data_IF_632265319257
#
_entry.id   IF_632265319257
#
_cell.length_a   1.000
_cell.length_b   1.000
_cell.length_c   1.000
_cell.angle_alpha   90.00
_cell.angle_beta   90.00
_cell.angle_gamma   90.00
#
_symmetry.space_group_name_H-M   'P 1'
#
loop_
_entity.id
_entity.type
_entity.pdbx_description
1 polymer ?
#
# COMPACT_ATOMS: atom_id res chain seq x y z
N UNK A 1 15.78 -19.92 -19.17
CA UNK A 1 15.93 -19.01 -18.30
C UNK A 1 15.05 -18.12 -18.61
N UNK A 2 14.15 -17.45 -19.72
CA UNK A 2 12.73 -16.72 -19.70
C UNK A 2 11.64 -16.89 -18.50
N UNK A 3 11.63 -17.97 -18.39
CA UNK A 3 10.09 -18.45 -17.68
C UNK A 3 10.74 -18.30 -16.13
N UNK A 4 11.72 -18.81 -16.16
CA UNK A 4 12.73 -17.89 -14.61
C UNK A 4 12.39 -16.31 -14.19
N UNK A 5 12.95 -15.32 -15.15
CA UNK A 5 12.59 -14.40 -15.23
C UNK A 5 11.42 -13.53 -15.06
N UNK A 6 10.29 -14.07 -15.86
CA UNK A 6 8.91 -14.37 -15.88
C UNK A 6 8.06 -14.31 -14.48
N UNK A 7 8.61 -15.70 -13.82
CA UNK A 7 7.78 -16.08 -12.49
C UNK A 7 8.56 -15.31 -11.70
N UNK A 8 9.61 -14.35 -11.40
CA UNK A 8 9.82 -13.14 -10.68
C UNK A 8 9.24 -12.03 -10.64
N UNK A 9 8.94 -11.63 -11.55
CA UNK A 9 7.88 -10.42 -11.95
C UNK A 9 6.60 -10.81 -11.54
N UNK A 10 6.30 -12.20 -11.85
CA UNK A 10 4.94 -12.64 -11.94
C UNK A 10 4.24 -12.93 -10.31
N UNK A 11 5.88 -13.01 -9.34
CA UNK A 11 5.14 -13.30 -7.71
C UNK A 11 5.26 -11.67 -7.34
N UNK A 12 6.24 -10.82 -7.52
CA UNK A 12 5.67 -9.33 -6.80
C UNK A 12 4.81 -8.25 -7.29
N UNK A 13 4.39 -8.84 -9.13
CA UNK A 13 2.97 -8.53 -9.10
C UNK A 13 1.74 -8.84 -9.06
N UNK A 14 1.64 -10.43 -8.49
CA UNK A 14 0.75 -10.83 -7.42
C UNK A 14 0.68 -9.85 -6.59
N UNK A 15 1.50 -9.86 -5.39
CA UNK A 15 1.63 -9.13 -4.54
C UNK A 15 1.12 -7.95 -4.21
N UNK A 16 2.01 -6.89 -5.41
CA UNK A 16 1.65 -5.84 -5.73
C UNK A 16 0.20 -5.12 -5.96
N UNK A 17 -0.59 -6.23 -6.71
CA UNK A 17 -2.02 -6.35 -7.38
C UNK A 17 -3.20 -6.66 -5.79
N UNK A 18 -2.56 -7.62 -5.29
CA UNK A 18 -3.43 -7.83 -4.24
C UNK A 18 -3.49 -7.22 -2.77
N UNK A 19 -2.39 -6.35 -2.39
CA UNK A 19 -2.32 -4.94 -1.41
C UNK A 19 -2.68 -3.78 -2.13
N UNK A 20 -3.18 -3.61 -3.26
CA UNK A 20 -3.57 -2.53 -3.80
C UNK A 20 -5.40 -3.37 -3.53
N UNK A 21 -5.80 -4.12 -4.02
CA UNK A 21 -6.86 -4.62 -3.77
C UNK A 21 -7.58 -4.27 -2.55
N UNK A 22 -6.77 -4.47 -1.52
CA UNK A 22 -6.89 -4.80 -0.20
C UNK A 22 -7.06 -3.65 0.62
N UNK A 23 -6.08 -2.82 -0.03
CA UNK A 23 -6.04 -1.11 -0.14
C UNK A 23 -7.15 -0.50 -0.53
N UNK A 24 -8.18 -0.59 -1.68
CA UNK A 24 -8.91 -0.17 -2.02
C UNK A 24 -10.02 -0.02 -0.91
N UNK A 25 -10.18 -1.70 -0.60
CA UNK A 25 -11.00 -2.29 0.34
C UNK A 25 -11.02 -1.42 1.57
N UNK A 26 -9.91 -1.18 2.43
CA UNK A 26 -9.82 -0.45 3.57
C UNK A 26 -10.49 0.80 3.23
N UNK A 27 -10.62 1.71 1.97
CA UNK A 27 -11.46 2.94 1.82
C UNK A 27 -12.41 2.67 2.00
N UNK A 28 -13.10 1.65 0.98
CA UNK A 28 -14.43 1.39 1.10
C UNK A 28 -15.06 1.10 2.32
N UNK A 29 -14.27 0.06 3.37
CA UNK A 29 -14.91 -0.56 4.87
C UNK A 29 -14.98 0.78 5.30
N UNK A 30 -14.04 1.82 5.41
CA UNK A 30 -13.86 3.08 6.16
C UNK A 30 -14.94 3.52 6.18
N UNK A 31 -15.43 4.05 4.77
CA UNK A 31 -16.65 4.93 4.56
C UNK A 31 -18.33 4.33 5.24
N UNK A 32 -18.10 3.15 5.02
CA UNK A 32 -19.07 2.63 5.26
C UNK A 32 -19.09 1.69 6.89
N UNK A 33 -17.80 2.25 7.71
CA UNK A 33 -17.81 1.66 8.98
C UNK A 33 -17.67 0.24 8.86
N UNK A 34 -17.52 -0.35 8.30
CA UNK A 34 -16.74 -1.30 8.50
C UNK A 34 -14.97 -1.89 9.02
N UNK A 35 -14.84 -2.34 10.39
CA UNK A 35 -13.53 -3.48 10.23
C UNK A 35 -13.10 -3.91 8.97
N UNK A 36 -12.33 -3.56 8.07
CA UNK A 36 -11.49 -4.21 7.49
C UNK A 36 -11.06 -5.15 7.60
N UNK A 37 -9.97 -5.19 8.21
CA UNK A 37 -9.42 -6.80 9.11
C UNK A 37 -10.35 -7.63 10.13
N UNK A 38 -11.41 -7.41 10.66
CA UNK A 38 -12.48 -8.90 10.65
C UNK A 38 -12.75 -8.81 9.32
N UNK A 39 -13.23 -8.39 8.50
CA UNK A 39 -14.15 -8.70 6.69
C UNK A 39 -12.58 -9.80 6.48
N UNK A 40 -11.34 -9.42 6.77
CA UNK A 40 -10.43 -10.30 5.84
C UNK A 40 -10.49 -11.64 6.75
N UNK A 41 -10.10 -11.19 8.05
CA UNK A 41 -9.70 -12.82 8.99
C UNK A 41 -11.18 -13.90 8.71
N UNK A 42 -12.48 -12.94 8.70
CA UNK A 42 -13.45 -13.93 8.21
C UNK A 42 -13.42 -14.47 6.93
N UNK A 43 -13.16 -13.93 5.81
CA UNK A 43 -12.86 -14.67 4.55
C UNK A 43 -12.07 -15.66 4.61
N UNK A 44 -10.83 -15.53 5.38
CA UNK A 44 -9.47 -16.35 5.67
C UNK A 44 -9.91 -17.25 6.15
N UNK A 45 -11.00 -17.27 7.14
CA UNK A 45 -11.56 -18.80 7.33
C UNK A 45 -12.44 -19.59 6.11
N UNK A 46 -12.53 -19.08 4.93
CA UNK A 46 -12.68 -20.32 3.55
C UNK A 46 -11.37 -21.01 2.98
N UNK A 47 -11.35 -22.75 3.69
CA UNK A 47 -10.50 -23.50 2.93
C UNK A 47 -9.95 -23.35 1.57
N UNK A 48 -10.68 -22.08 1.27
CA UNK A 48 -10.41 -22.38 -0.60
C UNK A 48 -10.30 -20.83 -1.15
N UNK A 49 -9.20 -20.11 -1.81
CA UNK A 49 -9.95 -18.74 -2.95
C UNK A 49 -9.67 -18.12 -2.33
N UNK A 50 -9.24 -17.87 -1.29
CA UNK A 50 -8.55 -16.34 -0.52
C UNK A 50 -7.10 -16.87 0.14
N UNK A 51 -6.33 -16.04 -0.38
CA UNK A 51 -4.85 -15.36 0.18
C UNK A 51 -5.05 -14.63 1.29
N UNK A 52 -4.93 -14.43 2.18
CA UNK A 52 -4.81 -12.84 2.85
C UNK A 52 -3.84 -12.24 2.92
N UNK A 53 -3.90 -10.62 2.42
CA UNK A 53 -3.16 -9.55 2.27
C UNK A 53 -3.81 -8.56 3.76
N UNK A 54 -3.18 -7.79 3.53
CA UNK A 54 -3.42 -6.82 4.79
C UNK A 54 -3.51 -5.38 4.12
N UNK A 55 -4.15 -4.72 4.34
CA UNK A 55 -3.86 -3.24 3.96
C UNK A 55 -2.95 -2.42 4.51
N UNK A 56 -2.23 -1.62 4.42
CA UNK A 56 -0.84 -1.00 4.79
C UNK A 56 -1.13 0.39 4.93
N UNK A 57 0.12 1.63 5.11
CA UNK A 57 0.28 3.21 4.71
C UNK A 57 1.09 2.87 2.67
N UNK A 58 0.98 2.20 2.15
CA UNK A 58 1.59 1.93 0.88
C UNK A 58 2.46 0.60 0.58
N UNK A 59 2.84 0.90 -0.50
CA UNK A 59 3.87 -0.49 -0.79
C UNK A 59 5.43 0.52 -0.16
N UNK A 60 5.93 -0.84 0.31
CA UNK A 60 7.93 -0.31 0.26
C UNK A 60 8.65 -1.61 -0.05
N UNK A 61 9.89 -1.19 0.70
CA UNK A 61 11.10 -2.30 -0.34
C UNK A 61 11.27 -1.59 -1.81
N UNK A 62 12.45 -2.33 -2.11
CA UNK A 62 12.58 -2.14 -3.87
C UNK A 62 11.77 -2.74 -4.46
N UNK A 63 11.72 -4.39 -4.37
CA UNK A 63 11.07 -5.27 -5.40
C UNK A 63 9.52 -4.71 -5.85
N UNK A 64 9.24 -4.73 -5.26
CA UNK A 64 7.50 -4.21 -5.23
C UNK A 64 6.74 -3.21 -6.19
N UNK A 65 7.58 -1.77 -5.59
CA UNK A 65 7.31 -0.64 -6.18
C UNK A 65 8.12 -0.44 -7.70
N UNK A 66 8.99 -1.21 -8.09
CA UNK A 66 9.79 -1.27 -9.28
C UNK A 66 9.74 -2.17 -10.18
N UNK A 67 9.68 -3.56 -9.57
CA UNK A 67 9.48 -4.74 -10.85
C UNK A 67 7.76 -4.51 -11.50
N UNK A 68 6.93 -4.51 -11.11
CA UNK A 68 6.03 -4.45 -12.01
C UNK A 68 6.06 -2.99 -13.01
N UNK A 69 6.14 -1.99 -12.67
CA UNK A 69 6.17 -1.42 -13.90
C UNK A 69 7.47 -1.34 -14.44
N UNK A 70 8.30 -2.15 -13.90
CA UNK A 70 9.07 -2.79 -15.51
C UNK A 70 8.93 -3.51 -16.28
N UNK A 71 7.68 -4.51 -16.14
CA UNK A 71 6.40 -5.16 -16.48
C UNK A 71 5.83 -4.12 -17.69
N UNK A 72 5.20 -3.51 -16.98
CA UNK A 72 4.78 -2.67 -17.69
C UNK A 72 5.22 -1.67 -18.43
N UNK A 73 6.18 -1.28 -18.35
CA UNK A 73 7.14 -0.71 -19.45
C UNK A 73 7.08 -1.68 -20.45
N UNK A 74 8.03 -3.05 -20.14
CA UNK A 74 8.34 -4.07 -21.45
C UNK A 74 6.76 -3.96 -21.98
N UNK A 75 6.10 -4.67 -21.24
CA UNK A 75 4.70 -5.27 -22.32
C UNK A 75 4.22 -4.04 -23.13
N UNK A 76 4.04 -2.72 -22.76
CA UNK A 76 4.02 -1.91 -24.11
C UNK A 76 5.06 -1.57 -25.15
N UNK A 77 6.32 -2.48 -25.31
CA UNK A 77 6.83 -2.63 -26.56
C UNK A 77 6.08 -3.84 -26.98
N UNK A 78 5.81 -4.76 -26.73
CA UNK A 78 4.72 -6.16 -27.42
C UNK A 78 3.44 -5.24 -27.31
N UNK A 79 3.02 -4.05 -27.24
CA UNK A 79 1.64 -3.77 -27.74
C UNK A 79 0.53 -3.75 -26.75
N UNK A 80 0.88 -4.12 -25.25
CA UNK A 80 -0.32 -4.61 -23.89
C UNK A 80 0.09 -3.66 -23.23
N UNK A 81 -1.11 -3.16 -22.78
CA UNK A 81 -0.88 -2.33 -21.62
C UNK A 81 -1.92 -3.15 -20.50
N UNK A 82 -0.71 -2.98 -19.47
CA UNK A 82 -0.67 -4.07 -18.02
C UNK A 82 -1.60 -3.24 -16.64
N UNK A 83 -3.29 -3.03 -17.53
CA UNK A 83 -4.39 -2.01 -16.70
C UNK A 83 -4.06 -2.53 -15.62
N UNK A 84 -4.58 -3.70 -15.05
CA UNK A 84 -4.23 -3.88 -13.40
C UNK A 84 -3.37 -3.68 -12.51
N UNK A 85 -1.59 -3.44 -13.20
CA UNK A 85 -0.84 -3.63 -12.87
C UNK A 85 -0.51 -2.03 -12.34
N UNK A 86 -0.98 -0.84 -13.23
CA UNK A 86 -0.76 0.32 -13.45
C UNK A 86 -1.82 0.83 -12.01
N UNK A 87 -3.03 0.23 -12.23
CA UNK A 87 -4.27 0.71 -11.24
C UNK A 87 -3.95 -0.07 -10.01
N UNK A 88 -2.94 -1.03 -9.41
CA UNK A 88 -2.96 -1.89 -8.37
C UNK A 88 -1.38 0.05 -7.82
N UNK A 89 -0.63 0.07 -8.96
CA UNK A 89 0.33 0.89 -8.43
C UNK A 89 -0.30 2.42 -7.90
N UNK A 90 -1.21 3.06 -8.50
CA UNK A 90 -1.79 4.29 -8.33
C UNK A 90 -2.73 4.01 -6.75
N UNK A 91 -3.50 3.03 -6.69
CA UNK A 91 -3.85 2.86 -5.23
C UNK A 91 -3.21 2.27 -4.46
N UNK A 92 -1.94 2.00 -4.20
CA UNK A 92 -0.84 1.82 -3.27
C UNK A 92 0.29 3.13 -3.50
N UNK A 93 -0.11 4.04 -4.31
CA UNK A 93 1.01 5.02 -4.28
C UNK A 93 0.46 6.18 -3.53
N UNK A 94 -1.51 6.30 -3.51
CA UNK A 94 -2.22 7.16 -3.00
C UNK A 94 -2.54 7.15 -1.34
N UNK A 95 -1.81 5.59 -1.03
CA UNK A 95 -2.33 5.20 0.59
C UNK A 95 -1.58 6.28 1.34
N UNK A 96 -0.21 6.75 1.21
CA UNK A 96 0.52 7.52 2.48
C UNK A 96 -0.63 9.05 2.71
N UNK A 97 -1.01 9.29 1.33
CA UNK A 97 -1.94 10.46 1.80
C UNK A 97 -3.56 10.11 2.25
N UNK A 98 -3.71 8.89 2.06
CA UNK A 98 -4.81 8.24 2.92
C UNK A 98 -4.77 8.61 4.00
N UNK A 99 -4.01 8.08 4.33
CA UNK A 99 -3.39 7.88 6.20
C UNK A 99 -2.73 8.87 6.54
N UNK A 100 -2.46 10.36 6.17
CA UNK A 100 -2.52 11.40 6.60
C UNK A 100 -3.54 12.51 6.53
N UNK A 101 -4.50 12.34 5.87
CA UNK A 101 -6.22 12.64 5.77
C UNK A 101 -6.78 11.92 7.02
N UNK A 102 -6.67 10.81 7.59
CA UNK A 102 -7.33 9.86 8.52
C UNK A 102 -6.61 10.60 9.78
N UNK A 103 -5.02 10.74 9.86
CA UNK A 103 -4.55 11.40 10.87
C UNK A 103 -5.41 12.92 11.48
N UNK A 104 -5.15 13.82 10.33
CA UNK A 104 -5.57 15.32 9.76
C UNK A 104 -7.29 14.68 10.68
N UNK A 105 -8.26 14.17 10.04
CA UNK A 105 -9.75 13.88 10.72
C UNK A 105 -9.95 13.64 12.17
N UNK A 106 -8.67 12.25 12.78
CA UNK A 106 -8.66 12.22 13.51
C UNK A 106 -8.43 13.69 14.99
N UNK A 107 -7.58 14.42 14.30
CA UNK A 107 -6.64 15.42 15.69
C UNK A 107 -8.17 16.39 14.91
N UNK A 108 -8.66 17.03 14.24
CA UNK A 108 -10.21 17.36 14.15
C UNK A 108 -10.92 17.13 15.00
N UNK A 109 -11.33 16.03 15.19
CA UNK A 109 -12.59 15.66 16.08
C UNK A 109 -12.00 16.07 17.72
N UNK A 110 -10.46 16.18 18.16
CA UNK A 110 -10.03 16.85 19.28
C UNK A 110 -9.84 17.99 19.24
N UNK A 111 -10.13 19.11 18.25
CA UNK A 111 -10.27 20.21 17.63
C UNK A 111 -8.68 20.69 18.00
N UNK A 112 -8.02 20.18 17.06
CA UNK A 112 -6.67 19.90 17.20
C UNK A 112 -5.86 19.95 15.35
N UNK A 113 -5.29 21.00 14.54
CA UNK A 113 -4.91 21.37 13.64
C UNK A 113 -3.57 20.67 13.74
N UNK A 114 -3.54 20.04 12.58
CA UNK A 114 -1.88 18.94 12.47
C UNK A 114 -1.08 20.01 12.58
N UNK A 115 -0.85 21.25 11.92
CA UNK A 115 -0.17 22.27 12.31
C UNK A 115 0.01 22.49 13.84
N UNK A 116 1.19 22.78 14.21
CA UNK A 116 1.71 22.84 15.69
C UNK A 116 1.74 21.64 16.59
N UNK A 117 1.42 20.39 16.11
CA UNK A 117 0.72 19.14 16.92
C UNK A 117 2.02 18.51 16.66
N UNK A 118 2.41 18.05 18.02
CA UNK A 118 3.06 16.57 17.93
C UNK A 118 3.16 14.96 17.41
N UNK A 119 3.12 15.00 15.97
CA UNK A 119 3.30 13.36 15.98
C UNK A 119 4.50 12.80 15.76
N UNK A 120 4.11 11.66 16.61
CA UNK A 120 5.41 10.47 16.99
C UNK A 120 4.72 9.22 15.72
N UNK A 121 5.75 9.14 14.91
CA UNK A 121 5.84 7.86 14.26
C UNK A 121 6.73 7.00 14.64
N UNK A 122 6.28 5.39 14.78
CA UNK A 122 6.30 4.60 15.33
C UNK A 122 6.83 3.60 14.06
N UNK A 123 7.88 3.27 14.05
CA UNK A 123 8.45 2.36 13.09
C UNK A 123 8.84 2.63 11.52
N UNK A 124 10.30 2.67 11.53
CA UNK A 124 10.85 3.46 10.18
C UNK A 124 11.10 2.22 8.87
N UNK A 125 11.59 1.02 9.20
CA UNK A 125 11.38 0.11 8.22
C UNK A 125 10.01 -0.07 7.23
N UNK A 126 10.89 -0.32 6.29
CA UNK A 126 9.43 -0.57 5.08
C UNK A 126 8.48 -2.22 5.58
N UNK A 127 8.90 -2.97 6.55
CA UNK A 127 8.36 -3.84 6.89
C UNK A 127 9.06 -4.22 8.47
N UNK A 128 7.93 -4.89 8.77
CA UNK A 128 8.55 -5.83 10.39
C UNK A 128 9.61 -6.39 10.34
N UNK A 129 10.42 -6.62 11.06
CA UNK A 129 11.57 -7.49 11.50
C UNK A 129 13.09 -7.49 10.73
N UNK A 130 12.86 -5.62 10.18
CA UNK A 130 14.02 -5.56 9.23
C UNK A 130 14.47 -4.52 9.86
N UNK A 131 15.56 -3.75 9.13
CA UNK A 131 16.13 -2.62 9.20
C UNK A 131 16.14 -1.69 8.03
N UNK A 132 15.76 -2.26 6.79
CA UNK A 132 15.43 -1.70 5.24
C UNK A 132 14.96 -0.27 5.98
N UNK A 133 14.87 0.79 5.11
CA UNK A 133 14.22 1.78 5.19
C UNK A 133 13.86 2.25 3.60
N UNK A 134 14.86 1.70 2.56
CA UNK A 134 14.56 2.13 1.40
C UNK A 134 12.99 2.05 0.71
N UNK A 135 12.14 2.83 0.16
CA UNK A 135 10.68 3.11 0.00
C UNK A 135 10.16 2.75 0.86
N UNK A 136 10.59 3.17 2.05
CA UNK A 136 9.08 3.07 3.13
C UNK A 136 8.28 4.16 3.08
N UNK A 137 7.44 3.91 3.21
CA UNK A 137 5.71 4.49 3.34
C UNK A 137 5.98 5.43 4.54
N UNK A 138 6.83 4.70 5.96
CA UNK A 138 6.97 5.89 6.62
C UNK A 138 7.82 6.82 6.37
N UNK A 139 8.90 7.00 5.80
CA UNK A 139 9.20 8.17 5.46
C UNK A 139 8.67 9.22 4.69
N UNK A 140 7.65 8.50 3.42
CA UNK A 140 6.63 9.77 3.04
C UNK A 140 5.75 9.98 3.86
N UNK A 141 5.23 9.58 4.88
CA UNK A 141 4.12 9.78 6.16
C UNK A 141 4.95 10.70 6.51
N UNK A 142 6.17 10.75 7.48
CA UNK A 142 6.83 11.77 7.83
C UNK A 142 7.17 12.94 7.39
N UNK A 143 7.32 12.99 5.86
CA UNK A 143 7.73 14.28 5.25
C UNK A 143 6.08 14.93 5.05
N UNK A 144 5.37 14.01 4.65
CA UNK A 144 3.89 15.02 4.16
C UNK A 144 3.42 15.43 5.34
N UNK A 145 3.62 14.62 7.12
CA UNK A 145 3.00 15.57 8.27
C UNK A 145 3.98 16.44 8.30
N UNK A 146 5.39 16.56 8.46
CA UNK A 146 6.26 17.82 8.12
C UNK A 146 5.41 19.11 7.77
N UNK A 147 5.27 18.46 6.65
CA UNK A 147 4.77 19.56 5.45
C UNK A 147 3.91 20.36 5.49
N UNK A 148 2.55 19.78 6.34
CA UNK A 148 1.70 20.20 6.98
C UNK A 148 1.69 21.20 8.36
N UNK A 149 2.92 21.20 8.79
CA UNK A 149 3.39 22.12 9.65
C UNK A 149 3.50 21.53 11.21
#
# INVERSE_FOLDING_TARGET
TRAAEMTKLLENIHRAVNIGLVNEMKIVADKMGIDIHEVIRAAATKPFGFVPYYPGPGLGGHCIPIDPFYLTWKAREYGVNTRFIELAGEVNSNMPDWVVSKVAAALNTRKKAINGSKVLVLGIAYKKNVDDMRESPSVFLMEKLRDLG
#
